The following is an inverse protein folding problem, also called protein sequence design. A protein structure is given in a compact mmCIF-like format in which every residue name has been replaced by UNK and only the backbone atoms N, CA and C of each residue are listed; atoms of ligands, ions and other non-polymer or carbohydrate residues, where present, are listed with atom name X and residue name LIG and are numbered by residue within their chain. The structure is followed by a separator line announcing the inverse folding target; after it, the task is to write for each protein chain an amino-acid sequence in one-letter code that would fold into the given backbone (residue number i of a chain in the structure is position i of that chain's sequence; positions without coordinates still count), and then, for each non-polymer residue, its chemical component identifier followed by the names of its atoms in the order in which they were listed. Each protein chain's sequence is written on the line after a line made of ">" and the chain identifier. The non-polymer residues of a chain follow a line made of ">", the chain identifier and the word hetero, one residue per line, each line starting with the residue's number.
data_IF_103558983420
#
_entry.id   IF_103558983420
#
_cell.length_a   1.000
_cell.length_b   1.000
_cell.length_c   1.000
_cell.angle_alpha   90.00
_cell.angle_beta   90.00
_cell.angle_gamma   90.00
#
_symmetry.space_group_name_H-M   'P 1'
#
loop_
_entity.id
_entity.type
_entity.pdbx_description
1 polymer ?
#
# COMPACT_ATOMS: atom_id res chain seq x y z
N UNK A 1 -15.54 -0.38 83.36
CA UNK A 1 -13.82 -1.06 83.37
C UNK A 1 -13.48 -0.89 82.04
N UNK A 2 -12.68 -0.68 81.53
CA UNK A 2 -12.02 -0.74 80.32
C UNK A 2 -12.55 -1.26 78.97
N UNK A 3 -12.74 0.63 78.34
CA UNK A 3 -13.34 0.29 76.87
C UNK A 3 -11.86 0.55 75.41
N UNK A 4 -11.72 -0.62 75.03
CA UNK A 4 -10.73 -0.40 73.70
C UNK A 4 -11.24 0.29 72.69
N UNK A 5 -11.16 1.68 72.20
CA UNK A 5 -11.20 2.14 70.75
C UNK A 5 -10.37 1.13 69.71
N UNK A 6 -11.06 0.57 68.55
CA UNK A 6 -10.71 0.32 67.75
C UNK A 6 -10.59 1.15 66.86
N UNK A 7 -9.44 1.71 66.18
CA UNK A 7 -9.29 3.11 65.00
C UNK A 7 -8.93 2.12 63.79
N UNK A 8 -10.06 2.27 63.10
CA UNK A 8 -9.84 2.12 61.48
C UNK A 8 -8.97 3.49 60.60
N UNK A 9 -8.09 3.02 60.25
CA UNK A 9 -7.63 3.84 59.35
C UNK A 9 -7.87 3.50 58.15
N UNK A 10 -9.02 4.71 57.21
CA UNK A 10 -9.21 4.11 56.07
C UNK A 10 -8.03 4.82 55.08
N UNK A 11 -7.29 4.06 54.30
CA UNK A 11 -6.08 4.44 53.71
C UNK A 11 -7.07 4.84 52.34
N UNK A 12 -7.18 6.30 51.81
CA UNK A 12 -7.49 6.91 50.89
C UNK A 12 -6.22 6.68 49.42
N UNK A 13 -6.20 5.57 49.00
CA UNK A 13 -6.00 5.05 47.55
C UNK A 13 -6.58 6.00 46.37
N UNK A 14 -5.26 7.14 46.41
CA UNK A 14 -5.80 8.44 45.11
C UNK A 14 -5.18 7.64 43.59
N UNK A 15 -5.96 6.80 43.38
CA UNK A 15 -5.59 6.65 41.84
C UNK A 15 -5.27 7.45 41.18
N UNK A 16 -4.35 8.28 41.00
CA UNK A 16 -3.73 9.03 39.87
C UNK A 16 -3.63 8.49 38.62
N UNK A 17 -4.67 8.38 37.72
CA UNK A 17 -5.10 8.42 36.25
C UNK A 17 -3.88 9.39 35.63
N UNK A 18 -2.90 8.58 35.31
CA UNK A 18 -1.89 8.83 34.18
C UNK A 18 -3.11 8.94 32.93
N UNK A 19 -2.89 10.15 32.68
CA UNK A 19 -3.58 10.46 31.68
C UNK A 19 -2.41 10.48 30.28
N UNK A 20 -2.57 9.07 29.83
CA UNK A 20 -1.53 8.90 28.51
C UNK A 20 -2.18 9.81 27.81
N UNK A 21 -2.02 10.98 27.55
CA UNK A 21 -2.27 12.38 26.22
C UNK A 21 -1.40 10.66 25.04
N UNK A 22 -2.78 11.03 24.06
CA UNK A 22 -1.38 10.51 22.67
C UNK A 22 -0.62 11.09 22.23
N UNK A 23 0.76 10.11 22.43
CA UNK A 23 2.03 10.66 21.83
C UNK A 23 2.02 11.60 20.80
N UNK A 24 2.00 12.66 20.41
CA UNK A 24 2.31 13.37 19.35
C UNK A 24 2.80 12.50 18.39
N UNK A 25 2.37 12.50 17.24
CA UNK A 25 2.57 11.92 15.74
C UNK A 25 4.08 12.45 15.19
N UNK A 26 4.93 11.50 15.66
CA UNK A 26 6.32 12.04 14.79
C UNK A 26 6.00 11.89 13.79
N UNK A 27 6.64 13.23 12.83
CA UNK A 27 6.20 13.30 11.26
C UNK A 27 7.32 12.21 10.70
N UNK A 28 8.59 11.84 11.09
CA UNK A 28 9.50 11.28 10.93
C UNK A 28 9.40 9.13 11.09
N UNK A 29 8.55 9.39 12.06
CA UNK A 29 8.16 7.52 12.25
C UNK A 29 7.53 6.94 11.21
N UNK A 30 7.88 5.64 10.85
CA UNK A 30 7.33 5.11 9.53
C UNK A 30 7.46 6.04 8.11
N UNK A 31 7.89 7.04 8.35
CA UNK A 31 7.76 7.77 6.68
C UNK A 31 8.59 6.82 5.83
N UNK A 32 9.93 6.04 6.13
CA UNK A 32 10.44 5.30 5.36
C UNK A 32 9.48 3.71 5.06
N UNK A 33 8.89 3.47 5.90
CA UNK A 33 8.43 2.24 6.22
C UNK A 33 8.39 1.49 5.03
N UNK A 34 7.79 0.52 4.87
CA UNK A 34 7.89 -0.43 3.28
C UNK A 34 6.19 -0.93 3.37
N UNK A 35 5.13 -0.41 4.38
CA UNK A 35 4.20 -1.43 4.58
C UNK A 35 3.05 -0.40 4.47
N UNK A 36 2.36 0.00 4.20
CA UNK A 36 0.94 0.58 4.27
C UNK A 36 -0.36 -0.56 3.79
N UNK A 37 -1.75 0.63 3.08
CA UNK A 37 -2.45 -0.55 3.13
C UNK A 37 -3.88 0.48 2.39
N UNK A 38 -4.51 -0.15 1.66
CA UNK A 38 -5.49 0.34 0.56
C UNK A 38 -6.93 0.00 0.86
N UNK A 39 -7.42 0.60 2.03
CA UNK A 39 -7.10 1.61 2.96
C UNK A 39 -6.85 1.61 4.36
N UNK A 40 -6.09 2.19 4.73
CA UNK A 40 -6.30 2.02 6.32
C UNK A 40 -7.15 2.71 7.13
N UNK A 41 -7.72 3.57 6.48
CA UNK A 41 -8.65 4.52 7.31
C UNK A 41 -9.86 3.49 7.47
N UNK A 42 -10.32 3.02 7.01
CA UNK A 42 -11.49 1.89 7.91
C UNK A 42 -11.65 1.17 9.07
N UNK A 43 -9.61 1.09 9.30
CA UNK A 43 -9.45 0.91 10.83
C UNK A 43 -8.12 1.17 11.10
N UNK A 44 -7.71 2.33 12.09
CA UNK A 44 -6.51 2.64 12.11
C UNK A 44 -6.20 2.34 13.30
N UNK A 45 -6.76 1.37 13.81
CA UNK A 45 -6.06 1.13 15.40
C UNK A 45 -5.45 -0.58 15.17
N UNK A 46 -6.29 -1.24 14.27
CA UNK A 46 -5.35 -2.35 13.49
C UNK A 46 -3.85 -2.11 12.61
N UNK A 47 -4.37 -0.96 11.65
CA UNK A 47 -3.41 -0.68 10.73
C UNK A 47 -1.92 -0.38 11.28
N UNK A 48 -2.10 -0.04 12.92
CA UNK A 48 -1.14 0.37 13.05
C UNK A 48 -0.50 -0.71 14.16
N UNK A 49 -1.29 -1.94 14.98
CA UNK A 49 -1.13 -2.35 15.22
C UNK A 49 -0.37 -3.89 14.06
N UNK A 50 -0.86 -4.36 13.21
CA UNK A 50 -0.36 -4.65 12.31
C UNK A 50 0.98 -4.07 11.58
N UNK A 51 1.74 -2.64 12.24
CA UNK A 51 2.86 -2.36 11.63
C UNK A 51 2.35 -1.65 10.44
N UNK A 52 1.73 -1.14 9.95
CA UNK A 52 1.09 -0.41 8.76
C UNK A 52 1.57 1.51 9.30
N UNK A 53 2.38 2.38 8.63
CA UNK A 53 2.56 3.82 8.61
C UNK A 53 2.33 4.29 7.45
N UNK A 54 1.81 3.73 6.24
CA UNK A 54 1.09 4.19 5.22
C UNK A 54 -0.88 4.68 4.85
N UNK A 55 -1.09 5.35 3.82
CA UNK A 55 -2.51 4.98 3.81
C UNK A 55 -2.83 5.40 2.53
N UNK A 56 -3.10 4.40 1.43
CA UNK A 56 -3.78 5.02 0.28
C UNK A 56 -5.91 4.90 0.10
N UNK A 57 -5.61 6.02 0.38
CA UNK A 57 -7.39 6.08 0.27
C UNK A 57 -7.80 5.67 -1.09
N UNK A 58 -9.46 5.52 -0.92
CA UNK A 58 -9.84 5.63 -2.41
C UNK A 58 -9.91 6.50 -2.94
N UNK A 59 -10.59 6.31 -4.38
CA UNK A 59 -10.13 7.34 -5.36
C UNK A 59 -10.82 8.66 -5.26
N UNK A 60 -11.95 8.62 -4.73
CA UNK A 60 -12.64 9.60 -5.11
C UNK A 60 -12.44 10.67 -4.03
N UNK A 61 -11.81 10.69 -3.54
CA UNK A 61 -11.67 11.45 -2.25
C UNK A 61 -10.27 12.76 -3.05
N UNK A 62 -9.65 12.56 -3.84
CA UNK A 62 -8.48 13.22 -4.34
C UNK A 62 -8.67 13.61 -5.90
N UNK A 63 -9.79 12.95 -6.55
CA UNK A 63 -10.56 13.30 -7.59
C UNK A 63 -11.02 15.07 -7.66
N UNK A 64 -10.65 15.60 -8.71
CA UNK A 64 -10.93 16.62 -9.14
C UNK A 64 -12.06 17.04 -8.94
N UNK A 65 -13.39 17.03 -9.66
CA UNK A 65 -14.72 17.14 -9.40
C UNK A 65 -14.82 16.88 -7.80
N UNK A 66 -14.05 16.23 -7.05
CA UNK A 66 -14.84 15.92 -5.44
C UNK A 66 -14.26 17.49 -4.78
N UNK A 67 -13.56 18.03 -5.06
CA UNK A 67 -12.36 19.29 -4.95
C UNK A 67 -13.23 20.45 -5.55
N UNK A 68 -13.16 20.55 -6.79
CA UNK A 68 -13.66 21.44 -7.16
C UNK A 68 -14.82 20.89 -8.31
N UNK A 69 -16.32 21.19 -7.77
CA UNK A 69 -17.47 20.84 -8.28
C UNK A 69 -18.35 21.97 -8.93
N UNK A 70 -17.88 23.00 -9.18
CA UNK A 70 -18.01 24.08 -10.37
C UNK A 70 -16.61 24.99 -10.37
N UNK A 71 -16.16 24.95 -11.71
CA UNK A 71 -15.04 25.63 -12.26
C UNK A 71 -14.67 26.87 -11.06
N UNK A 72 -13.22 26.37 -10.63
CA UNK A 72 -12.82 28.00 -9.89
C UNK A 72 -13.65 27.99 -8.46
N UNK A 73 -14.07 26.82 -8.23
CA UNK A 73 -14.97 26.93 -6.66
C UNK A 73 -14.16 25.66 -5.91
N UNK A 74 -13.46 25.69 -5.26
CA UNK A 74 -12.61 25.00 -4.50
C UNK A 74 -13.03 24.27 -2.96
N UNK A 75 -13.51 23.14 -2.77
CA UNK A 75 -13.70 23.03 -1.66
C UNK A 75 -12.96 21.07 -0.87
N UNK A 76 -11.98 21.81 -0.17
CA UNK A 76 -11.29 21.12 0.48
C UNK A 76 -11.95 20.07 2.10
N UNK A 77 -13.18 20.56 2.09
CA UNK A 77 -13.68 19.85 3.14
C UNK A 77 -13.97 18.49 3.77
N UNK A 78 -13.81 17.80 2.61
CA UNK A 78 -13.51 15.97 2.54
C UNK A 78 -12.12 15.88 3.00
N UNK A 79 -11.19 16.41 2.05
CA UNK A 79 -9.73 16.03 2.13
C UNK A 79 -9.35 16.29 3.29
N UNK A 80 -9.48 17.82 3.55
CA UNK A 80 -8.95 18.36 5.21
C UNK A 80 -9.12 17.23 6.48
N UNK A 81 -10.45 17.02 6.21
CA UNK A 81 -10.74 16.02 7.25
C UNK A 81 -10.14 14.32 7.61
N UNK A 82 -10.13 13.96 5.99
CA UNK A 82 -9.13 13.24 5.80
C UNK A 82 -8.05 13.02 6.47
N UNK A 83 -6.85 13.71 5.81
CA UNK A 83 -5.98 14.43 5.77
C UNK A 83 -5.64 14.27 7.86
N UNK A 84 -6.73 15.19 8.43
CA UNK A 84 -6.72 15.57 10.00
C UNK A 84 -6.38 14.15 10.25
N UNK A 85 -7.82 13.46 10.02
CA UNK A 85 -7.70 11.93 10.82
C UNK A 85 -6.64 11.02 10.77
N UNK A 86 -6.18 10.69 8.96
CA UNK A 86 -4.60 9.91 9.18
C UNK A 86 -3.77 10.70 9.67
N UNK A 87 -3.43 11.63 10.05
CA UNK A 87 -2.46 12.17 10.69
C UNK A 87 -2.18 11.94 12.10
N UNK A 88 -3.65 12.72 12.59
CA UNK A 88 -3.66 12.25 13.88
C UNK A 88 -3.81 10.45 14.33
N UNK A 89 -3.96 9.30 13.55
CA UNK A 89 -3.20 7.99 13.79
C UNK A 89 -2.10 7.73 13.48
N UNK A 90 -0.95 8.65 12.97
CA UNK A 90 0.34 8.56 12.37
C UNK A 90 0.20 7.91 11.20
N UNK A 91 -0.03 7.79 10.14
CA UNK A 91 -0.25 7.73 8.83
C UNK A 91 0.67 8.62 7.96
N UNK A 92 1.23 8.26 6.93
CA UNK A 92 1.55 8.97 6.10
C UNK A 92 0.17 9.06 4.83
N UNK A 93 0.46 9.73 3.67
CA UNK A 93 -0.92 9.35 2.48
C UNK A 93 0.20 9.36 1.52
N UNK A 94 0.07 8.01 0.25
CA UNK A 94 -0.41 8.44 -0.81
C UNK A 94 -1.48 8.48 -1.82
N UNK A 95 -1.19 10.15 -1.90
CA UNK A 95 -2.86 10.66 -2.52
C UNK A 95 -2.54 10.20 -3.79
N UNK A 96 -4.22 9.58 -4.36
CA UNK A 96 -4.17 9.59 -5.81
C UNK A 96 -5.45 10.65 -6.53
N UNK A 97 -4.61 11.12 -7.60
CA UNK A 97 -5.02 12.64 -7.60
C UNK A 97 -5.51 11.97 -9.18
N UNK A 98 -7.04 11.75 -9.03
CA UNK A 98 -8.10 11.57 -10.64
C UNK A 98 -8.82 12.56 -10.74
N UNK A 99 -8.40 12.43 -12.41
CA UNK A 99 -8.40 13.61 -13.13
C UNK A 99 -10.04 13.79 -13.86
N UNK A 100 -11.00 13.44 -13.40
CA UNK A 100 -12.19 13.92 -13.56
C UNK A 100 -13.06 14.96 -12.60
N UNK A 101 -13.98 15.95 -13.45
CA UNK A 101 -14.54 16.46 -12.93
C UNK A 101 -15.64 16.76 -13.64
N UNK A 102 -17.01 16.75 -13.53
CA UNK A 102 -18.05 16.44 -14.15
C UNK A 102 -18.47 17.72 -15.23
N UNK A 103 -18.53 18.70 -14.86
CA UNK A 103 -18.19 19.92 -15.09
C UNK A 103 -17.28 19.98 -16.57
N UNK A 104 -16.21 19.71 -16.45
CA UNK A 104 -15.35 19.72 -17.36
C UNK A 104 -15.33 18.21 -18.65
N UNK A 105 -15.96 17.33 -17.67
CA UNK A 105 -16.14 15.90 -18.86
C UNK A 105 -17.01 16.34 -19.93
N UNK A 106 -18.45 17.69 -19.78
CA UNK A 106 -19.35 17.82 -20.24
C UNK A 106 -19.22 18.48 -21.58
N UNK A 107 -17.53 19.04 -21.35
CA UNK A 107 -17.61 19.67 -22.47
C UNK A 107 -16.49 19.52 -23.81
N UNK A 108 -16.16 18.32 -23.81
CA UNK A 108 -15.52 17.49 -24.71
C UNK A 108 -16.05 16.08 -24.61
N UNK A 109 -16.94 15.52 -24.04
CA UNK A 109 -16.88 13.85 -23.98
C UNK A 109 -18.37 13.37 -23.42
N UNK A 110 -19.44 14.01 -24.31
CA UNK A 110 -20.74 13.98 -24.37
C UNK A 110 -21.10 12.44 -24.76
N UNK A 111 -20.36 11.87 -26.13
CA UNK A 111 -20.27 10.69 -26.41
C UNK A 111 -19.90 9.50 -25.91
N UNK A 112 -18.85 9.81 -24.53
CA UNK A 112 -19.00 8.26 -23.79
C UNK A 112 -19.46 7.60 -22.61
N UNK A 113 -19.80 6.39 -22.32
CA UNK A 113 -20.71 6.31 -21.58
C UNK A 113 -20.37 6.74 -19.82
N UNK A 114 -21.51 7.24 -19.16
CA UNK A 114 -21.52 7.33 -17.87
C UNK A 114 -20.95 5.86 -16.91
N UNK A 115 -20.17 6.45 -16.46
CA UNK A 115 -19.70 5.51 -15.35
C UNK A 115 -19.74 5.39 -13.97
N UNK A 116 -20.68 4.25 -13.72
CA UNK A 116 -21.12 4.51 -12.33
C UNK A 116 -20.01 4.68 -11.03
N UNK A 117 -20.15 5.78 -10.33
CA UNK A 117 -19.07 5.54 -9.31
C UNK A 117 -19.97 6.03 -8.11
N UNK A 118 -19.46 6.29 -6.52
CA UNK A 118 -20.01 6.96 -5.16
C UNK A 118 -21.19 8.31 -5.59
N UNK A 119 -20.27 9.20 -6.32
CA UNK A 119 -20.72 10.09 -6.46
C UNK A 119 -21.58 10.08 -7.87
N UNK A 120 -22.59 9.49 -8.50
CA UNK A 120 -23.26 9.17 -9.26
C UNK A 120 -22.99 8.68 -10.73
N UNK A 121 -22.78 8.87 -11.90
CA UNK A 121 -22.99 8.80 -12.70
C UNK A 121 -21.86 9.61 -14.05
N UNK A 122 -20.57 9.66 -14.29
CA UNK A 122 -19.75 10.32 -14.85
C UNK A 122 -18.85 9.99 -16.04
N UNK A 123 -18.14 10.37 -16.59
CA UNK A 123 -16.97 9.97 -17.83
C UNK A 123 -16.06 9.76 -17.38
N UNK A 124 -15.33 9.30 -17.93
CA UNK A 124 -13.51 9.28 -17.09
C UNK A 124 -12.67 9.39 -18.40
N UNK A 125 -12.67 10.51 -18.96
CA UNK A 125 -12.08 10.78 -19.97
C UNK A 125 -10.93 11.71 -19.83
N UNK A 126 -9.88 12.21 -20.42
CA UNK A 126 -8.66 13.27 -20.40
C UNK A 126 -9.65 14.76 -20.22
N UNK A 127 -8.86 15.59 -19.34
CA UNK A 127 -10.05 16.50 -19.09
C UNK A 127 -10.07 17.59 -20.15
N UNK A 128 -10.80 17.85 -20.44
CA UNK A 128 -11.39 18.82 -21.81
C UNK A 128 -10.57 20.40 -21.16
N UNK A 129 -10.80 20.90 -20.23
CA UNK A 129 -9.53 22.41 -19.70
C UNK A 129 -8.38 21.34 -19.00
N UNK A 130 -7.17 21.27 -19.60
CA UNK A 130 -6.31 20.94 -19.04
C UNK A 130 -5.63 21.79 -18.32
N UNK A 131 -5.45 23.10 -18.93
CA UNK A 131 -4.92 24.48 -18.15
C UNK A 131 -5.54 24.56 -16.81
N UNK A 132 -6.93 24.53 -16.84
CA UNK A 132 -7.77 24.00 -15.47
C UNK A 132 -7.61 23.32 -14.49
N UNK A 133 -7.19 21.91 -15.45
CA UNK A 133 -6.86 20.56 -14.29
C UNK A 133 -5.10 21.19 -13.90
N UNK A 134 -4.34 21.59 -14.24
CA UNK A 134 -3.44 21.89 -14.14
C UNK A 134 -3.10 22.74 -12.63
N UNK A 135 -4.18 23.66 -13.24
CA UNK A 135 -4.72 24.81 -11.62
C UNK A 135 -5.07 24.28 -10.71
N UNK A 136 -5.72 23.30 -10.60
CA UNK A 136 -6.53 22.24 -9.10
C UNK A 136 -5.30 21.11 -9.08
N UNK A 137 -4.72 20.98 -9.81
CA UNK A 137 -3.47 19.64 -9.76
C UNK A 137 -2.35 20.74 -8.28
N UNK A 138 -2.06 22.30 -8.74
CA UNK A 138 -1.47 23.04 -8.02
C UNK A 138 -2.20 23.72 -6.89
N UNK A 139 -2.85 23.88 -6.79
CA UNK A 139 -3.72 24.34 -5.98
C UNK A 139 -4.26 22.74 -4.64
N UNK A 140 -4.11 22.20 -5.39
CA UNK A 140 -4.01 20.50 -4.39
C UNK A 140 -2.79 20.63 -3.97
N UNK A 141 -1.09 20.47 -4.43
CA UNK A 141 -0.07 19.72 -3.85
C UNK A 141 -0.14 21.14 -2.88
N UNK A 142 -0.04 22.36 -3.03
CA UNK A 142 -0.01 23.53 -2.14
C UNK A 142 -0.73 23.53 -0.55
N UNK A 143 -2.23 23.03 -1.07
CA UNK A 143 -2.67 22.34 0.25
C UNK A 143 -2.27 22.05 1.28
N UNK A 144 -0.94 21.37 0.77
CA UNK A 144 -0.65 19.61 1.39
C UNK A 144 0.63 19.72 1.73
N UNK A 145 1.71 20.83 0.85
CA UNK A 145 2.70 20.43 0.94
C UNK A 145 3.61 20.71 1.98
N UNK A 146 3.14 21.54 3.29
CA UNK A 146 3.53 22.38 4.65
C UNK A 146 4.45 23.23 4.80
N UNK A 147 4.64 24.53 3.40
CA UNK A 147 5.55 25.20 3.19
C UNK A 147 5.28 26.86 3.72
N UNK A 148 4.03 26.81 4.61
CA UNK A 148 3.03 27.69 5.19
C UNK A 148 2.07 28.38 4.45
N UNK A 149 2.00 28.13 3.07
CA UNK A 149 0.93 29.18 2.34
C UNK A 149 -0.26 28.16 2.28
N UNK A 150 -1.20 28.83 1.89
CA UNK A 150 -2.33 28.15 2.08
C UNK A 150 -2.61 26.82 2.25
N UNK A 151 -1.94 26.77 2.74
CA UNK A 151 -2.04 25.01 3.54
C UNK A 151 -3.28 24.63 4.28
N UNK A 152 -3.26 23.33 4.27
CA UNK A 152 -4.22 23.41 5.18
C UNK A 152 -4.32 23.58 6.90
N UNK A 153 -5.17 24.36 7.55
CA UNK A 153 -4.99 24.54 8.84
C UNK A 153 -4.78 23.24 10.06
N UNK A 154 -3.91 23.04 10.32
CA UNK A 154 -3.50 22.44 11.88
C UNK A 154 -2.73 20.86 10.82
N UNK A 155 -2.24 20.88 9.20
CA UNK A 155 -1.13 20.26 8.59
C UNK A 155 -0.61 19.81 9.74
N UNK A 156 0.01 18.59 9.96
CA UNK A 156 0.96 18.08 11.16
C UNK A 156 2.11 17.69 9.81
N UNK A 157 2.17 17.57 9.04
CA UNK A 157 3.20 17.13 7.87
C UNK A 157 2.97 17.17 6.66
N UNK A 158 3.98 17.48 5.60
CA UNK A 158 2.95 17.63 4.03
C UNK A 158 2.76 16.39 3.22
N UNK A 159 2.29 16.10 2.35
CA UNK A 159 1.75 14.76 1.64
C UNK A 159 3.27 15.54 0.63
N UNK A 160 3.90 14.44 0.41
CA UNK A 160 4.76 14.17 -0.43
C UNK A 160 5.03 13.47 -1.65
N UNK A 161 3.52 12.20 -1.49
CA UNK A 161 4.06 11.47 -2.69
C UNK A 161 2.04 11.53 -3.26
N UNK A 162 2.35 11.45 -4.73
CA UNK A 162 1.47 11.99 -5.82
C UNK A 162 0.95 10.68 -6.55
N UNK A 163 0.02 10.08 -6.55
CA UNK A 163 -0.01 8.84 -7.59
C UNK A 163 -0.89 9.73 -8.75
N UNK A 164 -0.76 9.03 -9.86
CA UNK A 164 -1.42 9.77 -11.13
C UNK A 164 -2.55 8.91 -12.05
N UNK A 165 -3.83 9.09 -11.47
CA UNK A 165 -5.26 8.08 -11.66
C UNK A 165 -4.75 6.92 -11.12
N UNK A 166 -5.77 5.70 -11.58
CA UNK A 166 -5.61 4.34 -11.43
C UNK A 166 -6.04 3.43 -12.55
N UNK A 167 -5.26 2.20 -12.84
CA UNK A 167 -5.23 1.22 -13.69
C UNK A 167 -5.88 2.12 -15.43
N UNK A 168 -5.25 2.79 -15.97
CA UNK A 168 -5.36 3.99 -17.09
C UNK A 168 -6.02 2.79 -18.25
N UNK A 169 -5.65 1.19 -18.03
CA UNK A 169 -5.48 0.19 -19.04
C UNK A 169 -6.54 0.03 -19.19
N UNK A 170 -7.43 -0.39 -17.59
CA UNK A 170 -8.59 -1.02 -17.39
C UNK A 170 -9.69 0.04 -17.66
N UNK A 171 -10.33 -0.11 -19.06
CA UNK A 171 -11.27 0.33 -19.78
C UNK A 171 -12.29 -0.62 -20.19
N UNK A 172 -12.87 -1.62 -19.56
CA UNK A 172 -14.06 -2.70 -20.07
C UNK A 172 -14.60 -3.06 -19.03
N UNK A 173 -15.90 -2.85 -18.59
CA UNK A 173 -16.43 -3.66 -17.49
C UNK A 173 -16.15 -4.47 -16.64
N UNK A 174 -16.41 -5.34 -15.72
CA UNK A 174 -16.20 -4.09 -14.96
C UNK A 174 -15.94 -3.24 -13.98
N UNK A 175 -14.41 -3.51 -14.56
CA UNK A 175 -13.69 -2.13 -13.78
C UNK A 175 -12.86 -1.01 -15.27
N UNK A 176 -13.57 0.19 -14.99
CA UNK A 176 -13.63 1.31 -16.02
C UNK A 176 -13.23 2.40 -14.91
N UNK A 177 -11.77 2.53 -14.90
CA UNK A 177 -11.06 3.76 -14.81
C UNK A 177 -10.83 4.48 -15.48
N UNK A 178 -10.74 4.41 -16.84
CA UNK A 178 -10.00 5.50 -17.65
C UNK A 178 -10.68 5.39 -18.93
N UNK A 179 -11.34 6.42 -19.49
CA UNK A 179 -12.34 6.09 -20.80
C UNK A 179 -11.11 7.07 -22.07
N UNK A 180 -9.75 6.74 -22.52
CA UNK A 180 -8.89 7.37 -23.26
C UNK A 180 -7.56 6.81 -23.87
N UNK A 181 -7.32 7.13 -25.01
CA UNK A 181 -6.16 6.29 -25.45
C UNK A 181 -5.08 6.54 -24.45
N UNK A 182 -3.84 5.62 -24.90
CA UNK A 182 -2.32 5.78 -24.10
C UNK A 182 -1.85 7.55 -24.66
N UNK A 183 -1.79 8.07 -25.36
CA UNK A 183 -1.51 9.47 -25.31
C UNK A 183 -2.56 10.54 -24.69
N UNK A 184 -3.62 9.94 -24.28
CA UNK A 184 -4.28 10.77 -23.68
C UNK A 184 -4.19 11.08 -22.18
N UNK A 185 -3.69 9.85 -21.78
CA UNK A 185 -3.06 9.13 -20.32
C UNK A 185 -1.90 9.64 -20.10
N UNK A 186 -1.20 9.90 -21.24
CA UNK A 186 0.59 10.27 -20.95
C UNK A 186 0.03 11.71 -20.88
N UNK A 187 -0.23 12.70 -21.25
CA UNK A 187 -0.97 13.87 -21.25
C UNK A 187 -1.23 14.05 -19.66
N UNK A 188 -2.31 13.35 -19.19
CA UNK A 188 -2.51 13.68 -18.01
C UNK A 188 -1.32 13.72 -17.24
N UNK A 189 -0.65 12.11 -17.08
CA UNK A 189 0.73 11.87 -16.70
C UNK A 189 1.82 13.17 -16.63
N UNK A 190 1.96 13.73 -17.77
CA UNK A 190 2.86 14.96 -18.08
C UNK A 190 2.87 15.94 -16.95
N UNK A 191 0.94 16.40 -17.67
CA UNK A 191 0.71 17.64 -16.89
C UNK A 191 0.41 17.76 -15.53
N UNK A 192 0.13 16.42 -14.59
CA UNK A 192 0.14 16.18 -13.49
C UNK A 192 1.48 16.64 -12.85
N UNK A 193 2.50 15.97 -13.55
CA UNK A 193 4.20 16.11 -13.04
C UNK A 193 4.43 17.46 -12.63
N UNK A 194 4.39 18.06 -13.97
CA UNK A 194 4.80 19.37 -13.89
C UNK A 194 4.18 20.21 -13.10
N UNK A 195 2.61 20.16 -13.28
CA UNK A 195 2.28 21.15 -11.50
C UNK A 195 2.41 20.46 -10.68
N UNK A 196 2.85 19.27 -10.31
CA UNK A 196 3.13 19.17 -9.06
C UNK A 196 4.89 20.08 -8.52
N UNK A 197 5.37 19.75 -10.09
CA UNK A 197 6.78 19.86 -9.66
C UNK A 197 6.97 21.78 -9.23
N UNK A 198 5.51 22.36 -9.89
CA UNK A 198 5.19 23.22 -9.88
C UNK A 198 5.51 24.30 -8.22
N UNK A 199 3.95 23.61 -8.01
CA UNK A 199 3.61 23.78 -6.61
C UNK A 199 5.08 23.25 -5.44
N UNK A 200 5.85 21.85 -5.31
CA UNK A 200 6.25 21.43 -4.68
C UNK A 200 7.30 20.62 -5.40
N UNK A 201 8.62 21.50 -5.74
CA UNK A 201 9.89 20.50 -6.45
C UNK A 201 10.55 19.65 -5.88
N UNK A 202 9.65 18.94 -4.30
CA UNK A 202 10.43 17.92 -3.55
C UNK A 202 9.67 17.04 -3.22
N UNK A 203 8.02 17.01 -3.88
CA UNK A 203 6.90 16.20 -3.88
C UNK A 203 7.37 14.91 -5.05
N UNK A 204 6.92 14.23 -4.83
CA UNK A 204 7.36 12.83 -5.66
C UNK A 204 6.14 12.45 -6.53
N UNK A 205 6.54 12.24 -7.98
CA UNK A 205 4.78 11.37 -8.73
C UNK A 205 5.18 10.24 -8.86
N UNK A 206 4.10 9.45 -8.66
CA UNK A 206 4.11 8.04 -8.46
C UNK A 206 3.24 7.67 -10.10
N UNK A 207 3.66 7.00 -11.07
CA UNK A 207 2.89 6.46 -11.98
C UNK A 207 1.52 5.91 -11.23
N UNK A 208 0.50 6.05 -12.53
CA UNK A 208 -0.72 5.35 -11.74
C UNK A 208 -0.15 3.56 -12.62
N UNK A 209 -0.76 2.92 -10.88
CA UNK A 209 -0.26 1.69 -10.99
C UNK A 209 -0.73 0.77 -12.19
N UNK A 210 0.15 0.10 -12.88
CA UNK A 210 -0.29 -0.88 -13.87
C UNK A 210 -1.07 -2.18 -13.11
N UNK A 211 -2.51 -2.50 -13.76
CA UNK A 211 -3.72 -3.95 -13.03
C UNK A 211 -2.33 -4.87 -13.24
N UNK A 212 -1.40 -5.35 -13.97
CA UNK A 212 -0.67 -6.40 -14.19
C UNK A 212 -0.15 -6.32 -15.63
N UNK A 213 0.68 -8.16 -15.84
CA UNK A 213 1.89 -7.67 -16.80
C UNK A 213 1.50 -8.41 -18.29
N UNK A 214 -0.61 -8.55 -18.59
CA UNK A 214 -0.75 -9.23 -19.66
C UNK A 214 -0.53 -8.64 -20.37
N UNK A 215 -0.48 -9.29 -21.85
CA UNK A 215 -0.03 -9.20 -22.99
C UNK A 215 -0.84 -7.22 -23.65
N UNK A 216 -1.95 -6.93 -23.31
CA UNK A 216 -2.49 -6.13 -23.79
C UNK A 216 -2.90 -5.09 -22.76
N UNK A 217 -2.34 -5.22 -21.47
CA UNK A 217 -2.01 -3.95 -20.58
C UNK A 217 -0.39 -3.67 -20.94
N UNK A 218 0.24 -4.14 -21.01
CA UNK A 218 1.78 -3.96 -21.38
C UNK A 218 1.76 -3.53 -23.06
N UNK A 219 0.73 -3.79 -23.70
CA UNK A 219 0.63 -3.03 -24.97
C UNK A 219 -0.10 -1.54 -25.27
N UNK A 220 -0.97 -1.20 -23.98
CA UNK A 220 -1.32 0.13 -23.97
C UNK A 220 -0.21 1.20 -22.92
N UNK A 221 0.93 0.40 -21.92
CA UNK A 221 1.48 1.02 -21.46
C UNK A 221 3.11 1.17 -22.38
N UNK A 222 3.69 0.47 -23.08
CA UNK A 222 4.38 0.47 -24.00
C UNK A 222 4.17 1.96 -24.81
N UNK A 223 2.55 2.26 -25.40
CA UNK A 223 2.35 3.21 -26.17
C UNK A 223 2.62 4.55 -25.29
N UNK A 224 2.33 4.48 -23.82
CA UNK A 224 2.37 5.76 -23.12
C UNK A 224 4.07 5.56 -23.06
N UNK A 225 5.18 4.82 -23.00
CA UNK A 225 6.44 5.20 -22.47
C UNK A 225 6.68 5.41 -23.87
N UNK A 226 6.28 4.75 -25.39
CA UNK A 226 6.83 5.12 -26.11
C UNK A 226 6.92 6.77 -26.86
N UNK A 227 5.88 7.39 -26.19
CA UNK A 227 5.64 9.10 -25.64
C UNK A 227 6.74 9.65 -24.74
N UNK A 228 7.50 8.82 -23.88
CA UNK A 228 8.63 9.30 -22.98
C UNK A 228 7.65 9.61 -21.62
N UNK A 229 7.26 8.75 -21.11
CA UNK A 229 6.54 8.75 -19.74
C UNK A 229 7.44 9.13 -18.75
N UNK A 230 8.86 8.16 -18.99
CA UNK A 230 9.73 7.89 -17.96
C UNK A 230 10.55 9.26 -17.89
N UNK A 231 10.07 10.43 -18.51
CA UNK A 231 10.38 11.43 -18.20
C UNK A 231 9.45 12.60 -17.09
N UNK A 232 8.09 11.63 -16.86
CA UNK A 232 7.34 12.52 -16.05
C UNK A 232 6.65 12.01 -14.93
N UNK A 233 7.55 10.57 -14.22
CA UNK A 233 6.97 10.34 -12.66
C UNK A 233 8.62 9.82 -11.99
N UNK A 234 8.98 9.90 -10.55
CA UNK A 234 9.76 9.98 -10.22
C UNK A 234 9.93 8.37 -9.64
N UNK A 235 8.68 7.58 -9.41
CA UNK A 235 8.22 5.97 -8.97
C UNK A 235 7.32 5.14 -9.75
N UNK A 236 8.08 4.22 -10.30
CA UNK A 236 7.26 3.32 -11.11
C UNK A 236 6.26 2.86 -10.41
N UNK A 237 5.11 2.42 -10.49
CA UNK A 237 4.20 1.71 -9.70
C UNK A 237 3.36 0.14 -10.44
N UNK A 238 3.55 -0.58 -9.82
CA UNK A 238 2.11 -1.78 -10.50
C UNK A 238 1.14 -2.03 -9.28
N UNK A 239 0.41 -2.85 -9.54
CA UNK A 239 -0.54 -3.46 -8.87
C UNK A 239 -0.49 -5.35 -8.54
N UNK A 240 -0.88 -5.46 -7.79
CA UNK A 240 -0.29 -7.04 -7.61
C UNK A 240 0.86 -7.63 -7.75
N UNK A 241 1.85 -8.17 -7.18
CA UNK A 241 2.87 -9.00 -7.44
C UNK A 241 2.76 -10.45 -8.35
N UNK A 242 1.58 -11.23 -7.88
CA UNK A 242 1.30 -11.83 -8.91
C UNK A 242 0.22 -11.96 -9.61
N UNK A 243 -0.36 -11.95 -11.01
CA UNK A 243 -1.86 -12.18 -11.34
C UNK A 243 -1.82 -13.59 -12.26
N UNK A 244 -3.34 -14.19 -12.51
CA UNK A 244 -3.08 -15.17 -13.34
C UNK A 244 -2.24 -16.31 -13.11
N UNK A 245 -1.48 -16.66 -14.23
CA UNK A 245 -0.68 -18.09 -13.85
C UNK A 245 0.83 -16.95 -13.43
N UNK A 246 1.13 -15.71 -13.84
CA UNK A 246 2.43 -15.61 -13.63
C UNK A 246 2.60 -14.25 -12.50
N UNK A 247 3.87 -14.14 -12.13
CA UNK A 247 4.53 -13.48 -10.95
C UNK A 247 4.50 -11.79 -11.84
N UNK A 248 4.46 -10.96 -11.52
CA UNK A 248 4.38 -9.60 -12.15
C UNK A 248 5.79 -8.95 -11.91
N UNK A 249 6.96 -8.85 -11.11
CA UNK A 249 7.75 -8.15 -10.49
C UNK A 249 8.61 -8.42 -12.11
N UNK A 250 9.21 -9.66 -12.24
CA UNK A 250 10.26 -10.11 -13.07
C UNK A 250 9.92 -9.21 -14.63
N UNK A 251 8.84 -9.37 -14.79
CA UNK A 251 8.01 -9.18 -16.19
C UNK A 251 8.20 -7.49 -16.34
N UNK A 252 7.72 -6.78 -15.13
CA UNK A 252 7.67 -5.38 -14.61
C UNK A 252 8.99 -4.73 -14.89
N UNK A 253 10.20 -5.54 -13.86
CA UNK A 253 11.54 -4.43 -14.65
C UNK A 253 12.29 -5.15 -15.64
N UNK A 254 11.89 -5.80 -16.30
CA UNK A 254 12.30 -6.07 -17.28
C UNK A 254 11.60 -4.97 -17.99
N UNK A 255 10.02 -4.33 -17.86
CA UNK A 255 9.54 -3.37 -19.10
C UNK A 255 10.23 -2.55 -18.77
N UNK A 256 10.37 -1.84 -17.28
CA UNK A 256 11.14 -1.13 -16.73
C UNK A 256 12.59 -0.29 -17.77
N UNK A 257 13.11 -1.52 -17.52
CA UNK A 257 14.70 -1.61 -18.21
C UNK A 257 14.55 -1.16 -19.63
N UNK A 258 13.69 -2.12 -20.49
CA UNK A 258 13.66 -2.01 -22.05
C UNK A 258 12.82 -0.66 -22.41
N UNK A 259 12.41 0.36 -21.05
CA UNK A 259 11.87 1.44 -21.87
C UNK A 259 12.67 2.47 -20.72
N UNK A 260 13.66 2.58 -20.62
CA UNK A 260 14.56 3.10 -20.02
C UNK A 260 14.10 4.05 -18.49
N UNK A 261 13.82 3.07 -17.76
CA UNK A 261 13.15 3.32 -16.15
C UNK A 261 13.52 2.49 -15.12
N UNK A 262 14.74 1.85 -15.32
CA UNK A 262 15.31 0.64 -14.61
C UNK A 262 15.87 1.11 -13.19
N UNK A 263 16.28 2.60 -13.43
CA UNK A 263 16.88 3.55 -12.09
C UNK A 263 15.71 4.38 -11.42
N UNK A 264 14.82 4.44 -12.01
CA UNK A 264 13.36 4.53 -11.10
C UNK A 264 12.70 3.36 -9.67
N UNK A 265 12.96 3.63 -8.43
CA UNK A 265 12.17 2.91 -7.79
C UNK A 265 10.77 2.25 -7.78
N UNK A 266 10.41 1.47 -7.67
CA UNK A 266 9.20 0.95 -8.20
C UNK A 266 8.16 0.62 -6.43
N UNK A 267 7.50 0.91 -6.60
CA UNK A 267 5.81 0.17 -5.09
C UNK A 267 5.25 -0.51 -6.16
N UNK A 268 4.40 -1.20 -4.91
CA UNK A 268 3.43 -1.61 -5.10
C UNK A 268 2.05 -1.50 -4.39
N UNK A 269 1.34 -0.74 -4.89
CA UNK A 269 0.20 -0.10 -4.00
C UNK A 269 -0.85 -0.48 -4.09
N UNK A 270 -0.84 -1.84 -5.02
CA UNK A 270 -2.51 -2.37 -4.46
C UNK A 270 -1.56 -3.77 -4.35
N UNK A 271 -1.70 -4.11 -2.82
CA UNK A 271 -1.13 -6.00 -3.13
C UNK A 271 -2.55 -6.87 -2.68
N UNK A 272 -2.92 -7.83 -3.63
CA UNK A 272 -4.14 -8.88 -3.47
C UNK A 272 -2.97 -9.85 -3.54
N UNK A 273 -4.22 -10.99 -2.82
CA UNK A 273 -3.10 -12.73 -2.17
C UNK A 273 -4.44 -13.19 -2.98
N UNK A 274 -5.70 -12.80 -2.77
CA UNK A 274 -6.77 -13.91 -2.98
C UNK A 274 -6.97 -13.90 -5.00
N UNK A 275 -7.35 -15.52 -4.99
CA UNK A 275 -7.39 -15.76 -6.53
C UNK A 275 -8.80 -16.37 -6.09
N UNK A 276 -9.93 -16.03 -6.98
CA UNK A 276 -11.50 -16.44 -6.69
C UNK A 276 -11.26 -17.92 -7.25
N UNK A 277 -10.17 -18.42 -7.90
CA UNK A 277 -10.26 -20.09 -8.18
C UNK A 277 -9.60 -20.58 -7.38
N UNK A 278 -8.94 -20.07 -6.69
CA UNK A 278 -7.97 -20.70 -5.69
C UNK A 278 -9.07 -21.25 -4.21
N UNK A 279 -9.13 -22.50 -4.25
CA UNK A 279 -10.03 -22.87 -2.62
C UNK A 279 -8.56 -23.04 -1.80
N UNK A 280 -8.10 -21.68 -1.07
CA UNK A 280 -6.91 -21.88 -0.15
C UNK A 280 -8.05 -21.62 0.96
N UNK A 281 -7.15 -22.46 1.98
CA UNK A 281 -7.75 -21.94 3.85
C UNK A 281 -6.39 -20.74 3.88
N UNK A 282 -7.34 -19.83 5.53
CA UNK A 282 -6.54 -19.23 5.69
C UNK A 282 -5.19 -18.72 5.84
N UNK A 283 -4.54 -20.08 6.43
CA UNK A 283 -3.28 -20.09 6.83
C UNK A 283 -2.33 -20.22 5.71
N UNK A 284 -2.91 -20.93 4.19
CA UNK A 284 -2.39 -20.91 3.06
C UNK A 284 -2.28 -19.55 2.42
N UNK A 285 -3.31 -19.02 2.56
CA UNK A 285 -3.48 -17.23 2.60
C UNK A 285 -2.15 -16.61 2.89
N UNK A 286 -2.09 -16.77 4.27
CA UNK A 286 -0.71 -16.09 5.23
C UNK A 286 0.31 -16.60 4.52
N UNK A 287 0.50 -18.13 4.53
CA UNK A 287 2.17 -18.35 3.71
C UNK A 287 2.05 -17.70 1.95
N UNK A 288 1.43 -17.64 1.70
CA UNK A 288 1.39 -17.20 0.08
C UNK A 288 1.51 -15.38 0.28
N UNK A 289 1.22 -14.73 1.55
CA UNK A 289 1.05 -13.34 1.97
C UNK A 289 2.63 -13.23 1.98
N UNK A 290 3.23 -13.77 3.43
CA UNK A 290 4.41 -13.76 3.42
C UNK A 290 5.50 -13.90 2.60
N UNK A 291 5.40 -15.12 1.24
CA UNK A 291 6.01 -15.37 0.38
C UNK A 291 6.01 -13.90 -0.67
N UNK A 292 5.22 -13.94 -1.28
CA UNK A 292 4.88 -12.52 -1.90
C UNK A 292 5.88 -11.03 -1.76
N UNK A 293 5.56 -10.91 -0.14
CA UNK A 293 5.99 -9.55 0.11
C UNK A 293 7.73 -10.03 0.20
N UNK A 294 8.14 -11.06 0.96
CA UNK A 294 9.81 -11.66 0.86
C UNK A 294 10.52 -11.27 -0.34
N UNK A 295 9.36 -11.74 -1.52
CA UNK A 295 10.09 -11.89 -2.72
C UNK A 295 9.61 -10.50 -3.32
N UNK A 296 9.17 -9.40 -3.20
CA UNK A 296 8.71 -8.24 -3.58
C UNK A 296 9.75 -7.55 -3.09
N UNK A 297 10.12 -7.69 -1.38
CA UNK A 297 11.43 -6.63 -1.11
C UNK A 297 12.63 -7.16 -1.99
N UNK A 298 12.80 -8.43 -1.82
CA UNK A 298 13.83 -9.00 -2.33
C UNK A 298 14.45 -8.68 -3.97
N UNK A 299 13.28 -8.45 -4.53
CA UNK A 299 13.38 -7.87 -5.96
C UNK A 299 13.32 -6.31 -6.19
N UNK A 300 13.68 -5.71 -4.90
CA UNK A 300 13.71 -4.38 -4.63
C UNK A 300 12.28 -3.46 -4.43
N UNK A 301 11.18 -4.03 -4.74
CA UNK A 301 9.83 -3.32 -4.14
C UNK A 301 10.56 -2.26 -2.81
N UNK A 302 9.82 -0.94 -2.89
CA UNK A 302 10.28 -0.10 -1.57
C UNK A 302 9.39 -0.28 -0.79
N UNK A 303 7.72 -0.13 -1.08
CA UNK A 303 6.78 -0.37 -0.61
C UNK A 303 5.67 -1.10 -1.07
N UNK A 304 4.68 -1.41 -0.79
CA UNK A 304 3.36 -2.46 -0.67
C UNK A 304 2.55 -2.32 0.07
N UNK A 305 1.31 -1.60 -0.32
CA UNK A 305 0.34 -1.35 -0.12
C UNK A 305 -1.39 -2.77 -0.25
N UNK A 306 -1.51 -3.47 1.39
CA UNK A 306 -2.25 -4.61 1.41
C UNK A 306 -3.72 -4.11 1.32
N UNK A 307 -4.35 -4.20 0.46
CA UNK A 307 -6.07 -4.64 -0.25
C UNK A 307 -6.95 -5.42 0.32
N UNK A 308 -7.58 -5.64 1.22
CA UNK A 308 -7.95 -4.60 2.12
C UNK A 308 -7.72 -4.97 3.75
N UNK A 309 -7.39 -4.35 4.87
CA UNK A 309 -7.34 -4.53 5.98
C UNK A 309 -8.24 -5.18 6.91
N UNK A 310 -9.73 -4.83 6.11
CA UNK A 310 -10.52 -4.97 6.75
C UNK A 310 -11.58 -4.47 5.68
N UNK A 311 -12.90 -5.33 5.54
CA UNK A 311 -13.96 -4.57 4.80
C UNK A 311 -14.62 -3.98 5.06
N UNK A 312 -15.29 -2.90 4.71
CA UNK A 312 -16.64 -2.23 5.34
C UNK A 312 -17.39 -2.41 5.42
N UNK A 313 -18.20 -2.28 6.46
CA UNK A 313 -19.02 -2.66 7.12
C UNK A 313 -20.70 -2.58 6.07
N UNK A 314 -20.63 -1.80 4.86
CA UNK A 314 -21.64 -1.41 4.43
C UNK A 314 -21.49 -2.07 3.22
N UNK A 315 -20.65 -2.61 2.45
CA UNK A 315 -20.20 -3.58 1.31
C UNK A 315 -20.33 -4.62 1.47
N UNK A 316 -21.68 -5.29 0.87
CA UNK A 316 -21.81 -6.64 0.80
C UNK A 316 -20.71 -7.66 0.21
N UNK A 317 -20.87 -8.36 1.52
CA UNK A 317 -19.91 -9.55 1.12
C UNK A 317 -19.76 -10.47 -0.30
N UNK A 318 -18.96 -11.10 -0.78
CA UNK A 318 -18.63 -11.71 -1.78
C UNK A 318 -19.93 -12.64 -1.98
N UNK A 319 -20.23 -13.62 -0.79
CA UNK A 319 -21.70 -14.20 -0.76
C UNK A 319 -22.64 -13.84 -0.87
N UNK A 320 -22.64 -12.38 -0.68
CA UNK A 320 -23.77 -11.12 -0.82
C UNK A 320 -23.87 -10.95 -2.04
N UNK A 321 -22.57 -11.22 -3.31
CA UNK A 321 -22.61 -10.79 -4.45
C UNK A 321 -21.84 -9.13 -4.89
N UNK A 322 -20.90 -8.83 -3.71
CA UNK A 322 -20.16 -7.74 -3.60
C UNK A 322 -18.32 -8.42 -4.43
N UNK A 323 -18.15 -7.09 -4.12
CA UNK A 323 -16.72 -6.41 -5.30
C UNK A 323 -15.93 -7.71 -5.38
N UNK A 324 -16.14 -8.71 -4.73
CA UNK A 324 -15.09 -9.89 -4.92
C UNK A 324 -13.98 -9.94 -3.76
N UNK A 325 -14.09 -9.44 -2.56
CA UNK A 325 -13.58 -9.72 -1.39
C UNK A 325 -14.20 -10.54 -0.68
N UNK A 326 -13.16 -11.02 0.47
CA UNK A 326 -13.87 -12.23 1.37
C UNK A 326 -12.95 -12.25 2.43
N UNK A 327 -13.47 -12.38 3.95
CA UNK A 327 -12.56 -12.06 5.15
C UNK A 327 -11.48 -13.38 4.87
N UNK A 328 -11.29 -14.21 4.17
CA UNK A 328 -10.35 -15.20 4.07
C UNK A 328 -8.89 -14.40 3.05
N UNK A 329 -9.20 -13.40 2.52
CA UNK A 329 -8.17 -12.31 2.19
C UNK A 329 -7.94 -10.65 2.76
N UNK A 330 -8.69 -10.86 4.42
CA UNK A 330 -8.53 -9.64 4.85
C UNK A 330 -7.64 -10.16 6.29
N UNK A 331 -7.05 -8.74 6.76
CA UNK A 331 -6.17 -9.03 7.77
C UNK A 331 -6.99 -9.15 9.12
N UNK A 332 -8.33 -8.31 9.12
CA UNK A 332 -9.64 -8.46 10.62
C UNK A 332 -10.70 -8.86 9.60
N UNK A 333 -11.31 -10.07 10.09
CA UNK A 333 -12.65 -10.21 9.36
C UNK A 333 -14.19 -9.65 9.98
N UNK A 334 -14.68 -9.63 8.84
CA UNK A 334 -15.90 -8.88 9.55
C UNK A 334 -16.06 -8.87 10.77
N UNK A 335 -16.19 -10.01 11.58
CA UNK A 335 -16.03 -9.81 13.11
C UNK A 335 -15.25 -8.80 13.59
N UNK A 336 -14.73 -8.59 13.43
CA UNK A 336 -13.31 -7.96 14.56
C UNK A 336 -12.17 -8.57 14.80
N UNK A 337 -12.45 -9.98 14.09
CA UNK A 337 -11.22 -10.72 15.02
C UNK A 337 -9.88 -11.02 13.41
N UNK A 338 -8.59 -11.21 14.11
CA UNK A 338 -7.59 -11.11 13.84
C UNK A 338 -7.24 -12.38 13.05
N UNK A 339 -7.10 -12.40 11.93
CA UNK A 339 -6.78 -13.46 11.00
C UNK A 339 -5.70 -13.80 11.04
N UNK A 340 -5.12 -15.40 10.09
CA UNK A 340 -3.93 -15.94 10.54
C UNK A 340 -3.20 -14.60 9.18
N UNK A 341 -3.68 -14.05 8.07
CA UNK A 341 -3.45 -13.11 7.21
C UNK A 341 -2.68 -12.13 8.22
N UNK A 342 -3.36 -11.20 9.14
CA UNK A 342 -2.77 -10.33 9.99
C UNK A 342 -1.12 -10.79 10.69
N UNK A 343 -0.94 -11.92 11.34
CA UNK A 343 0.08 -12.30 12.15
C UNK A 343 1.32 -12.46 11.18
N UNK A 344 1.03 -13.42 9.57
CA UNK A 344 1.84 -13.40 8.69
C UNK A 344 2.22 -12.12 8.82
N UNK A 345 1.25 -11.04 8.53
CA UNK A 345 1.64 -9.62 7.42
C UNK A 345 3.01 -8.89 8.70
N UNK A 346 2.21 -8.96 10.08
CA UNK A 346 3.09 -8.36 10.95
C UNK A 346 4.14 -8.94 11.03
N UNK A 347 4.64 -10.06 11.28
CA UNK A 347 5.83 -11.38 11.41
C UNK A 347 6.40 -10.40 10.29
N UNK A 348 6.35 -10.44 8.98
CA UNK A 348 6.98 -10.04 8.08
C UNK A 348 7.49 -8.33 8.43
N UNK A 349 6.57 -7.52 8.88
CA UNK A 349 7.43 -6.33 9.21
C UNK A 349 7.82 -6.25 10.26
N UNK A 350 7.46 -7.05 11.36
CA UNK A 350 8.71 -6.87 12.67
C UNK A 350 10.09 -7.40 12.35
N UNK A 351 10.24 -8.31 11.13
CA UNK A 351 10.96 -8.90 11.09
C UNK A 351 12.25 -7.78 9.75
N UNK A 352 11.49 -7.60 8.83
CA UNK A 352 11.99 -7.13 7.33
C UNK A 352 11.99 -5.72 7.71
N UNK A 353 10.97 -4.52 8.11
CA UNK A 353 11.15 -3.60 8.36
C UNK A 353 12.62 -2.51 8.60
N UNK A 354 13.44 -1.87 7.76
CA UNK A 354 14.17 -0.93 7.94
C UNK A 354 15.46 -2.10 7.46
N UNK A 355 15.26 -3.34 6.67
CA UNK A 355 16.63 -3.92 6.05
C UNK A 355 16.95 -2.66 5.20
N UNK A 356 18.22 -3.04 4.87
CA UNK A 356 19.05 -1.89 4.27
C UNK A 356 19.85 -2.79 3.02
N UNK A 357 19.79 -3.99 2.88
CA UNK A 357 20.52 -5.56 2.16
C UNK A 357 19.52 -6.19 2.14
N UNK A 358 19.49 -6.84 0.94
CA UNK A 358 19.37 -7.98 0.85
C UNK A 358 19.81 -9.19 -0.15
N UNK A 359 20.13 -10.14 0.23
CA UNK A 359 20.98 -11.53 -1.00
C UNK A 359 19.87 -12.51 -1.03
N UNK A 360 20.10 -12.94 -2.30
CA UNK A 360 19.25 -13.98 -2.68
C UNK A 360 19.99 -15.11 -2.98
N UNK A 361 19.97 -16.27 -2.00
CA UNK A 361 20.96 -17.53 -1.91
C UNK A 361 20.36 -18.46 -3.27
N UNK A 362 18.81 -18.71 -2.54
CA UNK A 362 18.08 -19.70 -3.77
C UNK A 362 16.50 -19.36 -4.10
N UNK A 363 16.46 -19.61 -5.43
CA UNK A 363 14.72 -18.43 -5.76
C UNK A 363 14.23 -19.89 -6.48
N UNK A 364 13.15 -20.40 -6.56
CA UNK A 364 12.44 -21.31 -7.57
C UNK A 364 11.45 -20.53 -8.14
N UNK A 365 10.62 -20.89 -8.78
CA UNK A 365 9.36 -20.17 -9.47
C UNK A 365 8.53 -21.30 -10.09
N UNK A 366 7.64 -21.09 -10.11
CA UNK A 366 6.75 -21.92 -11.25
C UNK A 366 5.82 -21.30 -11.50
N UNK A 367 5.20 -20.44 -12.92
CA UNK A 367 3.94 -19.78 -12.78
C UNK A 367 4.08 -18.48 -12.16
N UNK A 368 2.99 -17.96 -11.00
CA UNK A 368 2.81 -17.36 -10.20
C UNK A 368 3.34 -17.79 -8.70
N UNK A 369 3.90 -19.23 -8.57
CA UNK A 369 3.76 -19.51 -7.46
C UNK A 369 5.92 -19.37 -6.97
N UNK A 370 6.24 -18.92 -6.05
CA UNK A 370 7.55 -18.98 -5.62
C UNK A 370 7.20 -20.01 -4.77
N UNK A 371 7.49 -20.93 -5.46
CA UNK A 371 8.13 -23.13 -4.83
C UNK A 371 9.29 -23.05 -3.59
N UNK A 372 10.40 -22.11 -3.85
CA UNK A 372 11.25 -21.92 -2.76
C UNK A 372 11.94 -20.54 -2.88
N UNK A 373 12.23 -20.24 -1.74
CA UNK A 373 12.88 -19.17 -1.59
C UNK A 373 14.01 -19.06 -0.32
N UNK A 374 15.44 -18.92 -0.18
CA UNK A 374 16.28 -18.32 0.75
C UNK A 374 16.66 -17.39 0.80
N UNK A 375 17.11 -16.69 1.48
CA UNK A 375 17.14 -14.81 1.27
C UNK A 375 18.07 -14.70 2.81
N UNK A 376 19.16 -13.58 2.69
CA UNK A 376 19.57 -12.96 3.32
C UNK A 376 19.28 -11.30 3.62
N UNK A 377 18.41 -11.27 4.67
CA UNK A 377 18.26 -9.71 4.98
C UNK A 377 18.93 -9.36 6.09
N UNK A 378 20.19 -8.06 5.49
CA UNK A 378 20.57 -7.14 6.01
C UNK A 378 19.58 -6.11 7.22
N UNK A 379 19.64 -6.48 8.07
CA UNK A 379 18.64 -5.17 9.26
C UNK A 379 19.75 -4.72 10.56
N UNK A 380 20.03 -3.48 10.60
CA UNK A 380 21.52 -2.90 11.73
C UNK A 380 22.18 -3.68 11.96
N UNK A 381 22.62 -4.63 12.62
CA UNK A 381 24.07 -4.88 12.60
C UNK A 381 23.56 -6.78 12.41
N UNK A 382 22.45 -7.14 12.48
CA UNK A 382 21.77 -8.31 12.19
C UNK A 382 21.69 -9.08 10.77
N UNK A 383 21.70 -10.40 11.01
CA UNK A 383 21.22 -11.18 9.49
C UNK A 383 19.75 -12.39 9.74
N UNK A 384 18.87 -11.63 9.27
CA UNK A 384 17.68 -12.65 8.50
C UNK A 384 17.88 -13.42 7.91
N UNK A 385 17.60 -14.79 8.06
CA UNK A 385 17.45 -16.01 7.02
C UNK A 385 16.06 -16.01 7.21
N UNK A 386 15.52 -15.80 5.68
CA UNK A 386 14.23 -16.27 5.21
C UNK A 386 14.16 -17.81 4.69
N UNK A 387 13.35 -18.60 4.91
CA UNK A 387 13.64 -19.57 4.01
C UNK A 387 12.24 -20.50 4.19
N UNK A 388 11.79 -21.35 2.56
CA UNK A 388 11.05 -22.12 2.49
C UNK A 388 11.37 -22.70 1.02
N UNK A 389 10.02 -23.78 1.21
CA UNK A 389 10.48 -25.13 0.05
C UNK A 389 10.79 -26.24 0.47
N UNK A 390 11.43 -26.90 -0.22
CA UNK A 390 12.29 -28.31 -0.03
C UNK A 390 13.59 -28.40 -0.16
N UNK A 391 14.02 -29.32 0.79
CA UNK A 391 15.86 -29.02 1.08
C UNK A 391 16.02 -28.89 2.27
N UNK A 392 17.42 -28.58 2.22
CA UNK A 392 18.03 -28.17 3.70
C UNK A 392 17.91 -26.39 3.48
N UNK A 393 18.08 -25.99 5.01
CA UNK A 393 18.85 -24.44 5.12
C UNK A 393 20.47 -24.25 4.50
N UNK A 394 20.39 -23.06 3.55
CA UNK A 394 21.83 -22.62 3.36
C UNK A 394 23.15 -23.19 4.73
N UNK A 395 23.68 -23.72 4.01
CA UNK A 395 24.79 -24.61 5.05
C UNK A 395 25.63 -23.18 6.31
N UNK A 396 25.23 -21.76 5.41
CA UNK A 396 26.05 -20.91 6.47
C UNK A 396 25.19 -20.69 7.41
N UNK A 397 24.15 -21.38 7.75
CA UNK A 397 23.05 -21.34 8.86
C UNK A 397 23.68 -22.77 9.94
N UNK A 398 24.92 -22.73 11.04
CA UNK A 398 25.33 -23.31 12.11
C UNK A 398 24.82 -23.07 13.32
N UNK A 399 24.93 -23.93 14.22
CA UNK A 399 24.91 -24.13 15.40
C UNK A 399 23.28 -24.12 15.59
N UNK A 400 22.83 -23.50 16.96
CA UNK A 400 21.73 -22.68 17.72
C UNK A 400 21.47 -21.52 17.24
N UNK A 401 19.99 -21.84 16.75
CA UNK A 401 19.38 -20.48 15.95
C UNK A 401 18.21 -20.35 16.42
N UNK A 402 17.67 -18.76 16.31
CA UNK A 402 16.42 -18.64 16.69
C UNK A 402 15.02 -18.57 15.43
N UNK A 403 14.30 -19.86 15.46
CA UNK A 403 13.41 -19.81 14.26
C UNK A 403 12.09 -19.11 14.75
N UNK A 404 11.62 -18.07 13.90
CA UNK A 404 10.35 -17.54 13.99
C UNK A 404 9.25 -18.13 12.90
N UNK A 405 8.01 -18.50 13.25
CA UNK A 405 7.48 -18.93 12.07
C UNK A 405 6.76 -17.48 11.44
N UNK A 406 5.70 -17.86 10.58
CA UNK A 406 4.29 -16.21 9.92
C UNK A 406 3.83 -16.79 11.17
N UNK A 407 3.58 -16.93 12.25
CA UNK A 407 2.25 -16.70 13.50
C UNK A 407 2.93 -15.89 14.51
N UNK A 408 4.01 -15.30 14.38
CA UNK A 408 5.40 -14.56 15.50
C UNK A 408 5.94 -16.02 16.41
N UNK A 409 5.55 -17.31 16.58
CA UNK A 409 6.11 -18.26 17.44
C UNK A 409 7.34 -18.54 17.05
N UNK A 410 8.16 -18.74 18.31
CA UNK A 410 9.87 -18.43 18.79
C UNK A 410 10.30 -19.36 19.06
N UNK A 411 10.92 -20.75 18.54
CA UNK A 411 11.99 -21.43 19.04
C UNK A 411 13.00 -21.42 18.83
N UNK A 412 13.90 -21.99 19.67
CA UNK A 412 15.46 -21.94 19.62
C UNK A 412 15.65 -23.79 19.28
N UNK A 413 16.86 -23.86 17.98
CA UNK A 413 16.83 -24.79 17.74
C UNK A 413 18.42 -25.28 16.90
N UNK A 414 18.40 -26.34 16.39
CA UNK A 414 19.76 -26.82 16.07
C UNK A 414 19.73 -26.35 14.44
N UNK A 415 20.93 -25.84 13.96
CA UNK A 415 19.98 -25.53 12.60
C UNK A 415 19.92 -26.87 11.28
N UNK A 416 21.10 -28.01 11.57
CA UNK A 416 20.56 -29.32 11.36
C UNK A 416 19.19 -29.49 11.26
N UNK A 417 18.57 -29.43 12.45
CA UNK A 417 16.97 -29.75 12.55
C UNK A 417 16.22 -29.18 11.90
N UNK A 418 16.31 -27.81 11.27
CA UNK A 418 15.06 -27.00 10.94
C UNK A 418 14.74 -27.91 8.97
N UNK A 419 13.32 -28.01 9.29
CA UNK A 419 12.49 -28.45 8.19
C UNK A 419 11.98 -27.73 7.58
N UNK A 420 11.84 -27.33 6.24
CA UNK A 420 11.72 -26.23 4.93
C UNK A 420 10.47 -26.88 4.93
N UNK A 421 9.45 -25.47 4.89
CA UNK A 421 7.86 -26.07 4.55
C UNK A 421 7.71 -25.39 3.49
N UNK A 422 6.48 -25.44 3.09
CA UNK A 422 5.77 -24.06 2.12
C UNK A 422 5.67 -22.96 2.77
N UNK A 423 5.45 -23.00 4.08
CA UNK A 423 5.35 -21.55 4.51
C UNK A 423 6.99 -21.28 5.07
N UNK A 424 6.85 -19.95 4.85
CA UNK A 424 8.45 -18.81 5.33
C UNK A 424 8.82 -19.62 6.74
N UNK A 425 9.63 -19.27 7.04
CA UNK A 425 10.47 -19.09 8.72
C UNK A 425 11.60 -18.17 8.12
N UNK A 426 11.74 -17.31 9.30
CA UNK A 426 13.00 -16.81 9.88
C UNK A 426 13.90 -16.82 10.79
N UNK A 427 14.94 -17.04 10.29
CA UNK A 427 16.48 -17.50 11.19
C UNK A 427 16.90 -16.52 11.79
N UNK A 428 17.77 -16.53 12.88
CA UNK A 428 18.38 -15.83 13.21
C UNK A 428 19.58 -16.65 14.09
N UNK A 429 20.66 -15.94 13.77
CA UNK A 429 22.02 -16.39 15.00
C UNK A 429 21.92 -16.19 16.06
N UNK A 430 21.83 -17.09 17.46
CA UNK A 430 21.52 -16.36 18.77
C UNK A 430 23.41 -16.17 18.75
N UNK A 431 23.28 -14.56 19.35
CA UNK A 431 24.50 -14.22 19.67
C UNK A 431 24.65 -14.59 21.39
N UNK A 432 25.92 -15.16 21.36
CA UNK A 432 26.54 -15.52 22.45
C UNK A 432 26.78 -14.74 23.77
#
# INVERSE_FOLDING_TARGET
>A
MKNLAKYSMLIFIMLCGLLVLPAQANPEEGFNSSFGFMPAEFDFEHAREAGGYWDRPFFELFEWGTIEPEEGKFDFYMTDRYVRRVQEHGFHTLANIQPFANWDQKLCHEDLPGIRSPMGFQTKGKPCNMEAYKSFVISLVERYDGDGKDDMPGLKYPIKYWEVANEPEMQEEPLVFFQGSPKDYFEILKATYEAVKEADSEAQVVQGGMAGMADWMVSFWQKVFDLGAASYFDIANMHSIGHGEHLNIPSFKKFLSENNASEKPFWITEVQIEDRRDKKTSTEYAASLARSYIFALANGARKLFYVNLRLPEHLPSQEEGGPGFSDLSTLVDSSGNLTPLFYAHLTVVLKLEDFHKVEKIKEKISGKTILEGQYRFFKDNRVIYVLWGKGSPSSEIEGEVKVTDISGSEKILASDSIQLTNSPIFVEKIEL
#
